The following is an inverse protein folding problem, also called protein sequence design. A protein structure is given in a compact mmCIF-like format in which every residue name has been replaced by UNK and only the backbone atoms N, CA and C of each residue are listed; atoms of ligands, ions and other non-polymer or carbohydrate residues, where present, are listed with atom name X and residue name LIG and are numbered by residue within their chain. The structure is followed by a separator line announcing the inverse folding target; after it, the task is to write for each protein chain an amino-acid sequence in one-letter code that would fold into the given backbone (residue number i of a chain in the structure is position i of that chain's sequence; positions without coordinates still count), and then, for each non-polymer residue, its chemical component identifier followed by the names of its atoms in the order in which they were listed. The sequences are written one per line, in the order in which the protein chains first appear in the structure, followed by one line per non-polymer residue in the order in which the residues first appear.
data_IF_456944642976
#
_entry.id   IF_456944642976
#
_cell.length_a   1.000
_cell.length_b   1.000
_cell.length_c   1.000
_cell.angle_alpha   90.00
_cell.angle_beta   90.00
_cell.angle_gamma   90.00
#
_symmetry.space_group_name_H-M   'P 1'
#
loop_
_entity.id
_entity.type
_entity.pdbx_description
1 polymer ?
#
# COMPACT_ATOMS: atom_id res chain seq x y z
N UNK A 1 -13.13 -16.24 12.90
CA UNK A 1 -13.76 -15.38 11.72
C UNK A 1 -13.08 -14.31 11.15
N UNK A 2 -11.68 -14.88 10.19
CA UNK A 2 -11.83 -13.31 8.76
C UNK A 2 -10.84 -14.48 8.11
N UNK A 3 -11.27 -15.36 7.45
CA UNK A 3 -10.91 -16.44 6.44
C UNK A 3 -11.09 -16.22 5.48
N UNK A 4 -11.85 -15.39 4.70
CA UNK A 4 -12.04 -14.99 3.50
C UNK A 4 -10.88 -14.70 2.73
N UNK A 5 -11.10 -14.88 1.20
CA UNK A 5 -10.55 -14.53 0.00
C UNK A 5 -10.83 -13.75 -0.71
N UNK A 6 -10.09 -12.57 -0.81
CA UNK A 6 -10.87 -11.57 -2.41
C UNK A 6 -9.95 -11.69 -3.85
N UNK A 7 -10.76 -11.85 -4.73
CA UNK A 7 -10.23 -11.91 -5.97
C UNK A 7 -9.97 -10.90 -6.48
N UNK A 8 -8.45 -10.53 -6.64
CA UNK A 8 -7.56 -9.29 -7.24
C UNK A 8 -6.98 -9.09 -8.39
N UNK A 9 -6.88 -10.52 -9.33
CA UNK A 9 -6.26 -10.58 -10.65
C UNK A 9 -7.87 -10.00 -11.50
N UNK A 10 -9.05 -10.23 -11.49
CA UNK A 10 -9.80 -9.76 -12.16
C UNK A 10 -10.23 -8.34 -11.76
N UNK A 11 -9.15 -7.80 -10.98
CA UNK A 11 -10.15 -6.31 -10.57
C UNK A 11 -8.33 -5.09 -10.60
N UNK A 12 -7.53 -5.79 -10.58
CA UNK A 12 -6.06 -5.25 -10.74
C UNK A 12 -6.52 -3.63 -11.40
N UNK A 13 -7.00 -4.04 -12.68
CA UNK A 13 -7.03 -2.59 -13.50
C UNK A 13 -7.88 -1.73 -13.26
N UNK A 14 -8.58 -1.79 -12.69
CA UNK A 14 -9.47 -1.16 -11.34
C UNK A 14 -9.02 -0.73 -10.48
N UNK A 15 -8.09 -1.19 -9.64
CA UNK A 15 -7.66 -1.03 -8.89
C UNK A 15 -6.29 0.31 -9.59
N UNK A 16 -5.69 0.10 -10.36
CA UNK A 16 -4.49 1.07 -10.90
C UNK A 16 -5.61 1.99 -10.95
N UNK A 17 -6.66 2.23 -11.50
CA UNK A 17 -7.53 3.39 -11.97
C UNK A 17 -7.96 3.87 -10.79
N UNK A 18 -8.28 3.13 -10.10
CA UNK A 18 -8.82 3.94 -8.67
C UNK A 18 -7.27 4.49 -7.97
N UNK A 19 -6.23 4.27 -8.24
CA UNK A 19 -5.07 4.70 -7.73
C UNK A 19 -5.03 6.13 -8.42
N UNK A 20 -4.25 6.18 -9.65
CA UNK A 20 -4.37 7.33 -10.67
C UNK A 20 -6.06 8.33 -10.26
N UNK A 21 -7.14 7.92 -10.01
CA UNK A 21 -8.03 8.86 -9.39
C UNK A 21 -7.73 9.07 -8.43
N UNK A 22 -7.27 8.86 -7.39
CA UNK A 22 -7.21 9.07 -5.87
C UNK A 22 -6.02 10.20 -6.23
N UNK A 23 -5.41 9.90 -7.06
CA UNK A 23 -4.21 10.71 -6.85
C UNK A 23 -4.72 12.16 -7.84
N UNK A 24 -5.03 12.47 -8.90
CA UNK A 24 -5.69 13.17 -9.51
C UNK A 24 -6.58 13.99 -8.13
N UNK A 25 -7.34 13.77 -7.58
CA UNK A 25 -8.40 14.35 -6.55
C UNK A 25 -7.56 14.84 -5.50
N UNK A 26 -6.21 13.67 -4.89
CA UNK A 26 -5.83 14.69 -4.09
C UNK A 26 -5.17 15.84 -4.48
N UNK A 27 -4.71 15.85 -5.61
CA UNK A 27 -4.23 17.16 -6.58
C UNK A 27 -4.92 18.35 -6.41
N UNK A 28 -6.21 17.83 -7.08
CA UNK A 28 -7.44 18.64 -7.26
C UNK A 28 -7.92 19.39 -6.03
N UNK A 29 -7.75 18.84 -5.20
CA UNK A 29 -8.59 19.12 -3.49
C UNK A 29 -7.52 20.28 -2.93
N UNK A 30 -6.11 19.70 -3.01
CA UNK A 30 -4.75 20.71 -2.62
C UNK A 30 -5.36 21.90 -3.15
N UNK A 31 -4.77 22.10 -5.04
CA UNK A 31 -4.93 23.16 -5.70
C UNK A 31 -6.02 23.97 -5.27
N UNK A 32 -7.14 23.53 -5.01
CA UNK A 32 -8.69 24.13 -4.86
C UNK A 32 -8.52 24.97 -3.56
N UNK A 33 -7.21 24.54 -2.31
CA UNK A 33 -7.30 25.17 -1.19
C UNK A 33 -8.11 24.28 -0.25
N UNK A 34 -8.43 22.87 -0.38
CA UNK A 34 -9.30 22.09 0.53
C UNK A 34 -7.97 21.19 1.09
N UNK A 35 -7.13 21.87 1.77
CA UNK A 35 -5.62 20.92 2.22
C UNK A 35 -5.92 19.89 2.97
N UNK A 36 -7.05 19.81 4.39
CA UNK A 36 -7.46 18.98 5.17
C UNK A 36 -7.85 17.94 4.52
N UNK A 37 -9.14 17.76 3.61
CA UNK A 37 -9.79 16.71 2.90
C UNK A 37 -8.90 16.49 1.90
N UNK A 38 -7.85 16.80 1.45
CA UNK A 38 -6.89 16.46 0.27
C UNK A 38 -5.92 15.80 0.96
N UNK A 39 -5.68 15.83 2.10
CA UNK A 39 -4.79 14.72 3.30
C UNK A 39 -5.72 13.60 3.82
N UNK A 40 -6.84 13.42 4.02
CA UNK A 40 -7.62 12.72 4.35
C UNK A 40 -7.81 11.70 3.12
N UNK A 41 -7.96 12.23 2.08
CA UNK A 41 -7.98 11.31 1.06
C UNK A 41 -6.58 10.43 0.41
N UNK A 42 -5.45 11.39 0.89
CA UNK A 42 -4.32 11.24 0.84
C UNK A 42 -4.08 9.54 1.56
N UNK A 43 -4.87 9.16 2.25
CA UNK A 43 -4.50 7.82 3.48
C UNK A 43 -4.67 7.25 2.47
N UNK A 44 -5.80 7.27 1.18
CA UNK A 44 -6.24 5.79 0.88
C UNK A 44 -5.65 5.62 -0.62
N UNK A 45 -4.92 6.67 -0.88
CA UNK A 45 -3.97 6.31 -1.88
C UNK A 45 -2.80 5.36 -2.62
N UNK A 46 -2.37 4.71 -0.99
CA UNK A 46 -1.24 3.36 -0.88
C UNK A 46 -2.53 2.29 -1.08
N UNK A 47 -3.49 2.28 -0.59
CA UNK A 47 -4.37 0.71 -0.83
C UNK A 47 -4.39 0.26 -1.59
N UNK A 48 -4.53 0.56 -3.01
CA UNK A 48 -4.64 -0.50 -4.59
C UNK A 48 -3.25 -1.23 -4.42
N UNK A 49 -2.34 0.04 -4.26
CA UNK A 49 -0.93 -0.51 -4.59
C UNK A 49 -0.92 -1.45 -3.42
N UNK A 50 -1.24 -1.54 -2.25
CA UNK A 50 -1.19 -2.56 -1.64
C UNK A 50 -1.95 -3.83 -1.45
N UNK A 51 -3.15 -3.53 -1.73
CA UNK A 51 -3.82 -5.16 -2.15
C UNK A 51 -3.22 -5.80 -3.39
N UNK A 52 -3.01 -4.71 -4.49
CA UNK A 52 -1.76 -5.67 -5.83
C UNK A 52 -1.07 -6.09 -5.35
N UNK A 53 0.31 -5.63 -4.40
CA UNK A 53 1.66 -6.28 -3.94
C UNK A 53 1.62 -7.35 -2.95
N UNK A 54 0.13 -6.88 -2.15
CA UNK A 54 0.12 -8.09 -0.84
C UNK A 54 -0.20 -9.51 -1.62
N UNK A 55 -0.99 -9.75 -2.95
CA UNK A 55 -1.70 -10.33 -3.47
C UNK A 55 -1.02 -12.08 -4.22
N UNK A 56 -1.34 -12.52 -3.77
CA UNK A 56 -0.42 -14.05 -4.18
C UNK A 56 -1.49 -15.06 -5.00
N UNK A 57 -1.21 -15.23 -6.16
CA UNK A 57 -2.11 -16.57 -7.27
C UNK A 57 -3.53 -15.04 -7.18
N UNK A 58 -3.27 -13.97 -7.27
CA UNK A 58 -4.63 -13.48 -7.76
C UNK A 58 -5.82 -13.22 -7.13
N UNK A 59 -5.31 -13.67 -5.56
CA UNK A 59 -5.95 -13.52 -4.47
C UNK A 59 -5.39 -12.63 -3.23
N UNK A 60 -6.13 -12.07 -2.26
CA UNK A 60 -5.79 -12.02 -1.09
C UNK A 60 -6.49 -11.92 0.23
N UNK A 61 -6.04 -12.58 1.03
CA UNK A 61 -6.42 -12.23 2.82
C UNK A 61 -7.12 -11.34 3.05
N UNK A 62 -8.66 -11.72 3.66
CA UNK A 62 -9.33 -10.11 4.44
C UNK A 62 -8.38 -10.37 5.52
N UNK A 63 -7.74 -10.89 6.49
CA UNK A 63 -6.74 -10.74 7.26
C UNK A 63 -5.94 -9.85 6.78
N UNK A 64 -5.21 -9.49 6.00
CA UNK A 64 -4.07 -8.43 5.71
C UNK A 64 -4.94 -6.80 5.49
N UNK A 65 -6.23 -6.68 5.18
CA UNK A 65 -7.31 -5.92 4.90
C UNK A 65 -7.35 -5.77 5.97
N UNK A 66 -7.88 -5.72 7.37
CA UNK A 66 -7.81 -5.24 8.46
C UNK A 66 -6.80 -4.76 9.24
N UNK A 67 -5.75 -6.11 9.53
CA UNK A 67 -4.60 -5.92 9.76
C UNK A 67 -3.17 -6.45 8.80
N UNK A 68 -2.83 -5.79 8.11
CA UNK A 68 -2.42 -4.26 9.14
C UNK A 68 -2.92 -3.18 8.20
N UNK A 69 -3.72 -3.12 7.07
CA UNK A 69 -4.33 -2.00 6.42
C UNK A 69 -5.41 -1.45 7.20
N UNK A 70 -6.27 -1.80 7.53
CA UNK A 70 -7.47 -1.08 8.11
C UNK A 70 -6.97 -0.18 9.85
N UNK A 71 -5.85 -1.05 10.38
CA UNK A 71 -5.05 -0.50 11.86
C UNK A 71 -4.60 0.43 11.08
N UNK A 72 -3.77 0.74 10.55
CA UNK A 72 -2.52 1.66 9.90
C UNK A 72 -3.69 2.82 9.01
N UNK A 73 -4.27 2.43 8.30
CA UNK A 73 -5.41 3.48 8.15
C UNK A 73 -6.51 4.67 9.04
N UNK A 74 -6.79 3.32 10.15
CA UNK A 74 -7.41 4.03 11.30
C UNK A 74 -5.96 5.17 11.92
N UNK A 75 -4.97 4.66 12.29
CA UNK A 75 -4.14 5.06 12.74
C UNK A 75 -3.80 6.56 11.96
N UNK A 76 -3.59 6.62 10.48
CA UNK A 76 -3.36 7.39 9.81
C UNK A 76 -4.68 8.80 10.13
N UNK A 77 -5.25 7.93 9.79
CA UNK A 77 -6.21 9.36 10.12
C UNK A 77 -6.72 9.86 11.48
N UNK A 78 -6.82 9.09 12.30
CA UNK A 78 -6.29 9.57 13.73
C UNK A 78 -5.52 10.99 14.09
N UNK A 79 -4.53 10.25 13.28
CA UNK A 79 -2.88 10.86 13.66
C UNK A 79 -3.09 12.45 12.94
N UNK A 80 -4.21 12.43 11.43
CA UNK A 80 -4.42 13.96 10.80
C UNK A 80 -5.56 14.97 11.30
N UNK A 81 -6.27 14.35 11.90
CA UNK A 81 -7.53 14.97 12.62
C UNK A 81 -6.94 15.26 13.74
N UNK A 82 -5.97 14.68 14.54
CA UNK A 82 -5.73 15.46 15.36
C UNK A 82 -4.76 16.41 15.50
N UNK A 83 -3.78 16.74 14.26
CA UNK A 83 -3.38 17.62 13.69
C UNK A 83 -3.75 18.52 13.64
N UNK A 84 -4.79 18.22 13.00
CA UNK A 84 -6.02 19.86 12.73
C UNK A 84 -6.23 20.20 13.82
N UNK A 85 -6.92 19.15 14.81
CA UNK A 85 -7.42 19.79 15.98
C UNK A 85 -6.27 20.64 16.64
N UNK A 86 -5.08 20.11 17.17
CA UNK A 86 -4.38 20.66 17.39
C UNK A 86 -3.57 21.83 17.25
N UNK A 87 -3.10 21.84 15.74
CA UNK A 87 -2.89 23.14 14.63
C UNK A 87 -3.83 24.22 15.01
N UNK A 88 -5.61 23.76 15.20
CA UNK A 88 -5.81 25.20 15.34
C UNK A 88 -6.13 25.45 16.79
N UNK A 89 -6.21 24.84 17.57
CA UNK A 89 -6.46 24.94 19.47
C UNK A 89 -5.66 26.06 19.61
N UNK A 90 -4.02 26.20 18.92
CA UNK A 90 -2.85 26.24 19.26
C UNK A 90 -2.88 27.54 18.25
N UNK A 91 -3.20 27.87 17.36
CA UNK A 91 -3.04 28.88 16.22
C UNK A 91 -2.91 29.92 16.84
N UNK A 92 -1.54 30.84 16.63
CA UNK A 92 -0.96 31.80 17.10
C UNK A 92 -0.52 31.67 18.56
N UNK A 93 -0.23 30.61 19.28
CA UNK A 93 0.10 30.40 20.83
C UNK A 93 1.18 29.43 21.29
N UNK A 94 1.38 29.46 22.35
CA UNK A 94 2.13 28.13 22.66
C UNK A 94 1.70 26.90 23.63
N UNK A 95 1.90 25.77 23.15
CA UNK A 95 0.71 24.94 23.45
C UNK A 95 0.50 24.91 25.27
N UNK A 96 -0.24 24.68 25.79
CA UNK A 96 -0.27 24.89 27.19
C UNK A 96 0.23 23.28 27.85
N UNK A 97 0.70 22.17 26.95
CA UNK A 97 1.63 20.94 27.32
C UNK A 97 2.13 20.40 26.26
N UNK A 98 2.92 19.62 26.14
CA UNK A 98 3.81 19.16 25.44
C UNK A 98 3.28 17.81 26.01
N UNK A 99 3.62 16.68 24.46
CA UNK A 99 2.90 15.25 24.52
C UNK A 99 4.84 14.94 24.43
N UNK A 100 5.60 14.76 24.81
CA UNK A 100 7.17 13.73 24.98
C UNK A 100 8.35 14.96 24.06
N UNK A 101 7.68 16.09 25.17
CA UNK A 101 8.56 17.18 24.49
C UNK A 101 8.18 17.89 22.95
N UNK A 102 7.10 17.62 22.75
CA UNK A 102 6.79 17.72 21.29
C UNK A 102 5.37 18.56 21.25
N UNK A 103 5.30 19.60 20.47
CA UNK A 103 4.04 20.26 20.25
C UNK A 103 2.97 19.46 19.89
N UNK A 104 1.76 19.25 20.39
CA UNK A 104 0.59 17.88 20.47
C UNK A 104 0.36 17.58 19.07
N UNK A 105 0.09 18.48 17.76
CA UNK A 105 -0.40 18.66 16.77
C UNK A 105 0.52 17.48 15.85
N UNK A 106 2.19 17.89 16.63
CA UNK A 106 3.58 16.93 15.75
C UNK A 106 3.58 15.57 16.36
N UNK A 107 3.49 15.53 17.57
CA UNK A 107 2.99 14.19 18.41
C UNK A 107 2.15 13.53 17.85
N UNK A 108 0.96 13.90 17.69
CA UNK A 108 0.27 12.99 16.76
C UNK A 108 0.86 12.21 15.61
N UNK A 109 1.12 12.74 14.59
CA UNK A 109 1.52 12.77 13.41
C UNK A 109 2.94 11.69 13.67
N UNK A 110 3.83 11.63 14.53
CA UNK A 110 5.08 11.27 15.18
C UNK A 110 4.11 9.77 15.53
N UNK A 111 3.72 9.36 16.85
CA UNK A 111 3.63 8.69 17.62
C UNK A 111 2.60 7.46 16.64
N UNK A 112 1.37 8.15 16.01
CA UNK A 112 0.32 7.68 15.00
C UNK A 112 0.44 7.09 13.69
N UNK A 113 0.95 8.09 13.42
CA UNK A 113 1.45 7.63 11.58
C UNK A 113 2.89 7.09 11.24
N UNK A 114 3.81 7.96 12.53
CA UNK A 114 5.51 7.65 12.17
C UNK A 114 5.55 5.65 13.04
N UNK A 115 5.48 6.04 14.24
CA UNK A 115 5.57 4.77 15.12
C UNK A 115 4.71 3.52 15.07
N UNK A 116 3.57 4.63 15.23
CA UNK A 116 2.29 3.54 15.00
C UNK A 116 2.12 2.67 13.92
N UNK A 117 2.06 3.58 12.77
CA UNK A 117 1.62 2.94 11.24
C UNK A 117 3.38 2.32 10.81
N UNK A 118 4.47 2.71 11.08
CA UNK A 118 5.62 1.92 10.82
C UNK A 118 5.23 0.44 11.29
N UNK A 119 5.05 0.47 13.12
CA UNK A 119 4.98 -0.24 13.75
C UNK A 119 3.84 -1.53 13.02
N UNK A 120 2.90 -1.15 12.60
CA UNK A 120 1.78 -2.00 12.46
C UNK A 120 2.15 -2.72 11.09
N UNK A 121 2.15 -1.79 10.01
CA UNK A 121 2.58 -2.61 8.82
C UNK A 121 3.86 -3.62 8.99
N UNK A 122 5.29 -3.65 9.77
CA UNK A 122 6.48 -4.18 10.03
C UNK A 122 5.99 -5.57 10.84
N UNK A 123 5.17 -5.33 11.78
CA UNK A 123 4.85 -6.52 12.34
C UNK A 123 3.41 -7.11 11.45
N UNK A 124 3.08 -6.75 11.10
CA UNK A 124 1.79 -7.70 10.04
C UNK A 124 2.32 -7.90 8.52
N UNK A 125 3.69 -7.39 8.00
CA UNK A 125 4.91 -8.42 7.62
C UNK A 125 5.07 -9.03 8.31
N UNK A 126 5.49 -8.96 9.37
CA UNK A 126 6.44 -10.05 10.06
C UNK A 126 5.25 -11.36 10.67
N UNK A 127 4.32 -10.96 10.58
CA UNK A 127 3.47 -11.83 11.15
C UNK A 127 2.92 -12.82 10.10
N UNK A 128 2.49 -12.28 8.47
CA UNK A 128 1.49 -12.89 7.78
C UNK A 128 2.73 -12.87 6.39
N UNK A 129 3.64 -12.52 6.08
CA UNK A 129 4.76 -12.89 5.07
C UNK A 129 4.48 -14.36 4.84
N UNK A 130 5.28 -14.92 5.27
CA UNK A 130 5.54 -16.66 4.86
C UNK A 130 4.18 -17.70 4.95
N UNK A 131 3.20 -16.76 5.10
CA UNK A 131 1.53 -17.33 5.09
C UNK A 131 0.94 -17.02 4.27
N UNK A 132 0.55 -15.44 3.80
CA UNK A 132 -0.27 -14.59 2.90
C UNK A 132 0.62 -14.00 2.03
N UNK A 133 1.81 -13.54 2.03
CA UNK A 133 2.43 -12.58 1.05
C UNK A 133 3.40 -13.46 0.39
N UNK A 134 4.27 -14.52 0.49
CA UNK A 134 4.68 -15.40 -0.04
C UNK A 134 4.88 -16.89 0.80
N UNK A 135 3.31 -17.71 0.59
CA UNK A 135 3.90 -18.90 0.73
C UNK A 135 5.14 -20.11 0.67
N UNK A 136 5.71 -20.78 1.19
CA UNK A 136 6.41 -21.60 0.91
C UNK A 136 6.54 -22.38 -0.36
N UNK A 137 7.02 -22.46 -1.40
CA UNK A 137 6.59 -23.00 -2.82
C UNK A 137 6.51 -21.97 -4.03
N UNK A 138 5.75 -20.74 -3.46
CA UNK A 138 5.14 -19.82 -4.88
C UNK A 138 6.51 -19.35 -5.57
N UNK A 139 7.64 -18.66 -4.33
CA UNK A 139 9.23 -17.97 -4.98
C UNK A 139 9.64 -19.26 -6.14
N UNK A 140 9.74 -21.08 -5.61
CA UNK A 140 10.07 -21.70 -6.72
C UNK A 140 9.25 -22.06 -7.85
N UNK A 141 7.95 -21.96 -7.79
CA UNK A 141 7.11 -21.40 -9.20
C UNK A 141 6.97 -20.31 -9.73
N UNK A 142 7.26 -19.14 -9.17
CA UNK A 142 8.10 -18.20 -10.05
C UNK A 142 9.28 -18.12 -10.22
N UNK A 143 9.89 -18.76 -10.14
CA UNK A 143 11.84 -19.24 -10.61
C UNK A 143 10.94 -19.94 -12.03
N UNK A 144 10.24 -21.43 -11.51
CA UNK A 144 10.35 -22.11 -12.54
C UNK A 144 9.14 -21.12 -13.76
N UNK A 145 8.79 -20.66 -13.18
CA UNK A 145 7.43 -19.84 -14.77
C UNK A 145 8.47 -18.94 -15.26
N UNK A 146 9.57 -18.43 -14.81
CA UNK A 146 10.36 -17.02 -15.38
C UNK A 146 11.17 -18.29 -16.16
N UNK A 147 11.80 -19.63 -15.92
CA UNK A 147 12.78 -19.97 -16.47
C UNK A 147 12.11 -21.13 -17.47
N UNK A 148 10.62 -20.61 -17.74
CA UNK A 148 9.94 -21.38 -18.57
C UNK A 148 9.66 -20.27 -19.91
N UNK A 149 9.36 -18.84 -19.70
CA UNK A 149 9.25 -18.19 -20.27
C UNK A 149 10.76 -17.59 -21.09
N UNK A 150 11.35 -17.70 -20.46
CA UNK A 150 12.98 -17.09 -21.34
C UNK A 150 13.50 -18.39 -22.17
N UNK A 151 13.27 -19.47 -21.94
CA UNK A 151 13.27 -20.67 -22.53
C UNK A 151 12.40 -20.76 -23.72
N UNK A 152 11.15 -20.18 -23.87
CA UNK A 152 10.19 -20.27 -24.62
C UNK A 152 10.47 -18.97 -25.92
N UNK A 153 11.02 -17.61 -24.90
CA UNK A 153 11.66 -16.44 -25.83
C UNK A 153 13.16 -16.62 -26.74
N UNK A 154 13.74 -18.42 -26.40
CA UNK A 154 15.16 -18.28 -27.18
C UNK A 154 14.76 -18.71 -27.99
N UNK A 155 13.58 -19.94 -28.15
CA UNK A 155 13.48 -20.48 -29.01
C UNK A 155 12.97 -19.99 -30.63
N UNK A 156 12.70 -18.60 -30.99
CA UNK A 156 11.88 -17.88 -31.78
C UNK A 156 13.52 -17.70 -32.76
N UNK A 157 14.37 -16.86 -32.02
CA UNK A 157 15.92 -17.13 -32.55
C UNK A 157 16.43 -18.05 -33.22
N UNK A 158 16.44 -19.23 -32.89
CA UNK A 158 16.85 -20.04 -33.15
C UNK A 158 16.23 -20.98 -34.03
N UNK A 159 14.87 -20.79 -34.32
CA UNK A 159 13.96 -21.40 -35.39
C UNK A 159 13.94 -20.19 -36.52
N UNK A 160 14.48 -19.02 -36.22
CA UNK A 160 14.62 -17.90 -37.49
C UNK A 160 15.58 -17.64 -38.01
N UNK A 161 16.72 -18.55 -36.82
CA UNK A 161 18.45 -18.21 -37.74
C UNK A 161 18.72 -19.86 -38.16
N UNK A 162 18.15 -20.63 -38.31
CA UNK A 162 18.01 -21.66 -39.21
C UNK A 162 17.37 -21.67 -40.12
N UNK A 163 16.24 -21.08 -40.46
CA UNK A 163 15.34 -20.37 -41.54
C UNK A 163 16.36 -19.81 -42.82
N UNK A 164 17.23 -18.96 -42.20
CA UNK A 164 17.63 -17.87 -43.06
C UNK A 164 18.44 -18.75 -43.43
N UNK A 165 19.58 -19.39 -42.96
CA UNK A 165 20.49 -20.44 -43.23
C UNK A 165 20.42 -21.63 -44.27
N UNK A 166 18.78 -22.10 -44.23
CA UNK A 166 19.06 -23.12 -45.35
C UNK A 166 18.61 -22.27 -46.90
N UNK A 167 18.21 -21.10 -46.66
CA UNK A 167 18.06 -20.23 -47.68
C UNK A 167 19.44 -19.75 -48.75
#
# INVERSE_FOLDING_TARGET
MLDGEIDVGGITSELMLASGVLWTAVLGLGLAGYWFVALLVSVFLFHPWFIIGASSNGTISTKLLVYPLGIWTGLQLSAFVLTEYYSNAFAGSSPAFLVTGMHPSFAAVYWLYWVGGFMTITLGYGIYFRKHFLPEGEWDRFLDEVERVNAESERPEADEAVEVRNQ
#
